data_IF_907503647886
#
_entry.id   IF_907503647886
#
_cell.length_a   1.000
_cell.length_b   1.000
_cell.length_c   1.000
_cell.angle_alpha   90.00
_cell.angle_beta   90.00
_cell.angle_gamma   90.00
#
_symmetry.space_group_name_H-M   'P 1'
#
loop_
_entity.id
_entity.type
_entity.pdbx_description
1 polymer ?
#
# COMPACT_ATOMS: atom_id res chain seq x y z
N UNK A 1 16.06 -39.22 -3.26
CA UNK A 1 15.12 -38.67 -2.47
C UNK A 1 15.52 -37.81 -2.13
N UNK A 2 16.44 -37.63 -0.92
CA UNK A 2 17.02 -36.37 -0.25
C UNK A 2 17.53 -35.24 -1.17
N UNK A 3 17.98 -35.58 -2.60
CA UNK A 3 18.53 -34.76 -3.17
C UNK A 3 17.53 -33.68 -4.69
N UNK A 4 16.06 -34.52 -4.54
CA UNK A 4 14.98 -34.17 -5.55
C UNK A 4 14.50 -33.16 -4.15
N UNK A 5 14.30 -33.40 -3.00
CA UNK A 5 13.12 -32.46 -1.86
C UNK A 5 13.88 -31.76 -2.04
N UNK A 6 15.57 -31.48 -2.11
CA UNK A 6 16.26 -30.37 -1.65
C UNK A 6 15.69 -29.59 -3.07
N UNK A 7 15.81 -30.18 -4.34
CA UNK A 7 15.74 -29.05 -5.69
C UNK A 7 14.33 -28.52 -5.72
N UNK A 8 13.41 -29.20 -5.42
CA UNK A 8 11.81 -28.83 -5.34
C UNK A 8 12.02 -27.92 -4.37
N UNK A 9 12.47 -27.17 -3.40
CA UNK A 9 12.76 -26.33 -1.73
C UNK A 9 13.01 -25.55 -2.71
N UNK A 10 14.47 -25.65 -4.04
CA UNK A 10 14.72 -24.33 -3.95
C UNK A 10 14.62 -23.83 -5.87
N UNK A 11 13.91 -24.90 -5.86
CA UNK A 11 12.69 -24.24 -7.61
C UNK A 11 11.23 -23.32 -7.42
N UNK A 12 10.92 -23.86 -5.73
CA UNK A 12 9.35 -22.53 -5.83
C UNK A 12 10.09 -21.10 -5.14
N UNK A 13 10.99 -21.08 -5.96
CA UNK A 13 11.31 -18.90 -5.57
C UNK A 13 10.16 -18.30 -6.33
N UNK A 14 9.57 -18.47 -6.54
CA UNK A 14 8.65 -17.39 -7.33
C UNK A 14 8.97 -16.28 -6.91
N UNK A 15 9.85 -15.62 -7.71
CA UNK A 15 10.03 -14.13 -7.74
C UNK A 15 8.80 -13.24 -8.14
N UNK A 16 7.89 -12.91 -7.48
CA UNK A 16 6.75 -12.25 -7.81
C UNK A 16 7.32 -10.56 -8.04
N UNK A 17 6.90 -10.13 -9.60
CA UNK A 17 7.05 -9.15 -9.64
C UNK A 17 6.07 -8.35 -8.82
N UNK A 18 6.81 -7.20 -8.51
CA UNK A 18 5.38 -6.14 -7.92
C UNK A 18 4.49 -5.58 -9.22
N UNK A 19 3.32 -5.43 -9.28
CA UNK A 19 2.53 -4.97 -10.20
C UNK A 19 1.86 -3.60 -10.17
N UNK A 20 1.83 -2.40 -10.61
CA UNK A 20 1.07 -0.92 -10.65
C UNK A 20 0.01 -1.32 -11.31
N UNK A 21 -0.79 -0.53 -10.93
CA UNK A 21 -2.07 -0.43 -11.91
C UNK A 21 -2.90 0.64 -11.79
N UNK A 22 -2.70 1.29 -12.52
CA UNK A 22 -2.67 3.27 -12.80
C UNK A 22 -4.06 3.33 -14.06
N UNK A 23 -4.75 4.17 -13.85
CA UNK A 23 -5.57 4.82 -14.58
C UNK A 23 -6.36 6.13 -14.03
N UNK A 24 -7.91 6.24 -14.54
CA UNK A 24 -8.66 7.60 -14.50
C UNK A 24 -9.29 6.68 -12.78
N UNK A 25 -9.83 7.80 -12.23
CA UNK A 25 -11.09 7.47 -11.09
C UNK A 25 -11.96 6.61 -11.64
N UNK A 26 -12.22 5.56 -10.74
CA UNK A 26 -13.92 5.05 -10.65
C UNK A 26 -13.96 3.68 -12.16
N UNK A 27 -12.86 3.86 -12.46
CA UNK A 27 -12.46 2.50 -13.82
C UNK A 27 -12.62 1.59 -13.25
N UNK A 28 -12.90 0.93 -12.26
CA UNK A 28 -12.70 -0.33 -11.72
C UNK A 28 -11.14 -0.77 -11.20
N UNK A 29 -10.08 0.31 -10.91
CA UNK A 29 -8.49 -0.29 -10.88
C UNK A 29 -8.90 -1.42 -9.88
N UNK A 30 -9.41 -1.05 -8.29
CA UNK A 30 -9.59 -1.78 -7.03
C UNK A 30 -9.79 -3.06 -8.02
N UNK A 31 -11.24 -3.06 -8.16
CA UNK A 31 -11.62 -4.62 -8.87
C UNK A 31 -10.66 -5.15 -9.10
N UNK A 32 -10.22 -4.94 -10.33
CA UNK A 32 -9.36 -5.51 -10.57
C UNK A 32 -7.64 -6.14 -10.26
N UNK A 33 -7.59 -4.68 -9.22
CA UNK A 33 -6.28 -5.52 -8.17
C UNK A 33 -6.65 -6.37 -7.27
N UNK A 34 -7.81 -6.26 -7.06
CA UNK A 34 -8.11 -7.37 -5.99
C UNK A 34 -8.15 -8.97 -6.85
N UNK A 35 -9.16 -8.76 -8.00
CA UNK A 35 -8.95 -9.85 -8.84
C UNK A 35 -7.83 -10.91 -9.20
N UNK A 36 -6.80 -9.98 -9.38
CA UNK A 36 -5.06 -10.38 -9.34
C UNK A 36 -4.61 -11.18 -8.35
N UNK A 37 -5.30 -10.06 -7.13
CA UNK A 37 -4.34 -10.19 -5.97
C UNK A 37 -5.00 -11.93 -5.53
N UNK A 38 -6.16 -12.30 -5.42
CA UNK A 38 -6.87 -13.35 -5.44
C UNK A 38 -6.85 -14.43 -6.05
N UNK A 39 -6.56 -14.11 -7.61
CA UNK A 39 -6.36 -15.42 -8.54
C UNK A 39 -4.67 -16.03 -8.29
N UNK A 40 -4.14 -15.26 -7.85
CA UNK A 40 -2.15 -15.30 -8.82
C UNK A 40 -1.79 -15.13 -7.16
N UNK A 41 -2.38 -15.38 -5.77
CA UNK A 41 -1.65 -15.12 -5.00
C UNK A 41 -1.03 -13.63 -4.85
N UNK A 42 -1.62 -13.13 -4.94
CA UNK A 42 -0.95 -11.73 -4.78
C UNK A 42 -0.72 -11.13 -3.33
N UNK A 43 -0.31 -10.37 -2.57
CA UNK A 43 -0.54 -9.26 -1.64
C UNK A 43 -1.28 -7.83 -2.71
N UNK A 44 -2.24 -7.16 -2.36
CA UNK A 44 -2.86 -5.89 -2.72
C UNK A 44 -2.35 -4.71 -1.95
N UNK A 45 -2.37 -3.61 -2.28
CA UNK A 45 -2.23 -2.56 -1.33
C UNK A 45 -2.65 -1.76 -1.95
N UNK A 46 -3.59 -0.79 -1.22
CA UNK A 46 -4.50 0.45 -1.68
C UNK A 46 -3.71 1.70 -1.82
N UNK A 47 -2.84 1.89 -2.32
CA UNK A 47 -2.00 3.45 -2.16
C UNK A 47 -3.05 4.55 -2.64
N UNK A 48 -4.21 4.32 -2.63
CA UNK A 48 -5.28 5.54 -2.15
C UNK A 48 -5.86 5.74 -1.12
N UNK A 49 -5.55 4.52 -0.31
CA UNK A 49 -6.26 4.62 1.31
C UNK A 49 -4.84 5.16 2.24
N UNK A 50 -3.56 4.42 1.07
CA UNK A 50 -2.02 5.45 1.65
C UNK A 50 -2.31 6.91 2.25
N UNK A 51 -2.57 7.43 0.81
CA UNK A 51 -2.71 8.71 0.59
C UNK A 51 -3.98 9.32 1.36
N UNK A 52 -4.99 8.79 1.87
CA UNK A 52 -6.31 9.25 2.55
C UNK A 52 -5.70 9.04 4.29
N UNK A 53 -5.17 8.12 4.97
CA UNK A 53 -4.25 7.96 5.68
C UNK A 53 -3.40 8.73 6.44
N UNK A 54 -3.05 9.38 5.30
CA UNK A 54 -1.78 10.35 5.89
C UNK A 54 -2.39 11.97 5.78
N UNK A 55 -3.67 12.05 4.87
CA UNK A 55 -4.59 12.90 4.82
C UNK A 55 -5.22 13.26 5.97
N UNK A 56 -5.55 11.98 6.68
CA UNK A 56 -6.64 12.35 8.02
C UNK A 56 -5.16 12.81 9.11
N UNK A 57 -3.80 12.04 9.20
CA UNK A 57 -3.09 12.67 10.51
C UNK A 57 -1.96 13.71 10.10
N UNK A 58 -2.11 13.88 8.94
CA UNK A 58 -1.38 15.26 8.19
C UNK A 58 -1.00 16.40 9.14
N UNK A 59 -2.59 16.96 9.60
CA UNK A 59 -2.66 17.93 9.87
C UNK A 59 -2.25 18.14 11.85
N UNK A 60 -2.09 17.18 12.00
CA UNK A 60 -2.37 16.82 13.38
C UNK A 60 -0.30 16.41 13.96
N UNK A 61 0.16 15.83 12.95
CA UNK A 61 1.46 15.82 13.01
C UNK A 61 2.34 16.19 12.14
N UNK A 62 3.76 16.36 12.92
CA UNK A 62 4.69 16.67 12.01
C UNK A 62 5.47 15.72 11.06
N UNK A 63 6.04 16.43 9.76
CA UNK A 63 6.45 15.11 8.92
C UNK A 63 7.59 13.87 9.17
N UNK A 64 8.13 14.45 10.67
CA UNK A 64 8.89 13.44 11.42
C UNK A 64 8.60 12.44 12.44
N UNK A 65 7.40 13.15 12.88
CA UNK A 65 6.37 12.43 13.49
C UNK A 65 6.09 11.24 12.50
N UNK A 66 5.58 11.46 11.16
CA UNK A 66 4.61 10.58 9.86
C UNK A 66 6.04 9.41 9.82
N UNK A 67 6.77 10.28 10.19
CA UNK A 67 8.09 9.27 9.20
C UNK A 67 8.15 7.88 10.53
N UNK A 68 8.16 8.70 12.05
CA UNK A 68 8.58 7.39 12.74
C UNK A 68 6.94 6.25 13.15
N UNK A 69 5.68 6.68 12.31
CA UNK A 69 4.71 6.31 12.37
C UNK A 69 5.00 4.75 11.20
N UNK A 70 5.59 5.69 10.06
CA UNK A 70 5.95 3.88 9.24
C UNK A 70 6.93 3.43 9.06
N UNK A 71 7.76 3.03 9.87
CA UNK A 71 8.76 2.37 10.49
C UNK A 71 8.16 0.76 10.87
N UNK A 72 6.55 0.58 10.99
CA UNK A 72 6.96 -0.41 11.66
C UNK A 72 5.88 -1.80 10.87
N UNK A 73 5.87 -2.76 11.23
CA UNK A 73 5.35 -3.88 10.00
C UNK A 73 3.24 -3.85 10.33
N UNK A 74 2.56 -3.49 10.99
CA UNK A 74 1.72 -3.13 11.17
C UNK A 74 0.92 -2.23 10.46
N UNK A 75 1.91 -1.37 9.28
CA UNK A 75 1.42 -0.42 8.58
C UNK A 75 0.07 -0.58 7.99
N UNK A 76 0.15 -1.61 7.36
CA UNK A 76 -0.96 -2.05 6.27
C UNK A 76 -2.17 -2.10 7.21
N UNK A 77 -2.27 -2.63 8.63
CA UNK A 77 -3.37 -2.71 9.41
C UNK A 77 -3.83 -1.31 10.07
N UNK A 78 -2.47 -0.34 10.03
CA UNK A 78 -3.03 0.90 9.88
C UNK A 78 -3.64 2.24 8.99
N UNK A 79 -3.46 1.62 7.45
CA UNK A 79 -3.85 2.24 6.65
C UNK A 79 -5.50 1.50 6.44
N UNK A 80 -5.57 0.01 6.84
CA UNK A 80 -6.53 -0.24 6.48
C UNK A 80 -7.85 0.11 7.69
N UNK A 81 -7.41 0.56 8.92
CA UNK A 81 -8.25 1.15 9.94
C UNK A 81 -8.53 2.58 9.19
N UNK A 82 -8.41 3.22 8.01
CA UNK A 82 -8.94 4.25 8.05
C UNK A 82 -10.67 4.16 7.10
N UNK A 83 -10.68 2.75 6.56
CA UNK A 83 -11.91 1.92 5.92
C UNK A 83 -13.04 2.16 7.07
N UNK A 84 -12.85 2.21 8.91
CA UNK A 84 -13.34 2.57 9.70
C UNK A 84 -13.93 3.52 9.97
N UNK A 85 -13.18 4.55 9.96
CA UNK A 85 -13.64 6.36 9.87
C UNK A 85 -15.62 6.88 9.53
N UNK A 86 -15.97 7.57 10.63
CA UNK A 86 -17.14 7.69 9.94
C UNK A 86 -16.90 7.93 8.05
N UNK A 87 -18.38 8.54 7.96
CA UNK A 87 -18.47 8.95 6.72
C UNK A 87 -17.77 10.44 6.61
N UNK A 88 -17.66 11.43 7.69
CA UNK A 88 -17.80 12.88 7.25
C UNK A 88 -15.68 12.95 7.20
N UNK A 89 -15.85 11.95 8.26
CA UNK A 89 -14.23 11.99 8.70
C UNK A 89 -13.50 10.94 7.12
N UNK A 90 -13.95 10.37 6.41
CA UNK A 90 -13.58 9.86 5.39
C UNK A 90 -13.92 10.74 4.02
N UNK A 91 -14.82 11.39 4.25
CA UNK A 91 -15.01 12.07 3.02
C UNK A 91 -13.56 13.54 2.94
N UNK A 92 -13.43 13.85 4.41
CA UNK A 92 -12.54 15.04 4.48
C UNK A 92 -11.17 14.50 4.67
N UNK A 93 -10.85 12.73 4.38
CA UNK A 93 -9.65 12.38 3.91
C UNK A 93 -9.28 12.46 2.69
N UNK A 94 -10.43 12.61 1.69
CA UNK A 94 -10.44 12.60 0.63
C UNK A 94 -9.77 13.79 -0.02
N UNK A 95 -10.35 14.97 0.75
CA UNK A 95 -10.18 16.49 0.32
C UNK A 95 -8.62 16.79 0.57
N UNK A 96 -8.18 16.14 1.98
CA UNK A 96 -6.84 16.20 2.36
C UNK A 96 -6.14 15.10 1.33
N UNK A 97 -6.15 14.48 0.71
CA UNK A 97 -5.74 13.63 -0.38
C UNK A 97 -4.98 14.86 -1.79
N UNK A 98 -5.93 15.48 -2.03
CA UNK A 98 -5.44 16.86 -2.92
C UNK A 98 -4.30 17.58 -2.59
N UNK A 99 -4.18 17.84 -1.39
CA UNK A 99 -3.39 18.88 -0.28
C UNK A 99 -2.19 18.11 -0.22
N UNK A 100 -1.91 16.83 0.38
CA UNK A 100 -0.78 15.93 0.13
C UNK A 100 -0.45 15.87 -1.10
N UNK A 101 -1.07 15.88 -2.27
CA UNK A 101 -0.32 15.18 -3.41
C UNK A 101 0.78 16.43 -3.87
N UNK A 102 0.51 17.76 -3.44
CA UNK A 102 1.25 18.49 -4.05
C UNK A 102 2.17 18.93 -3.37
N UNK A 103 2.42 18.03 -2.11
CA UNK A 103 3.77 18.21 -0.85
C UNK A 103 4.83 17.24 -1.25
N UNK A 104 5.71 17.44 -2.38
CA UNK A 104 6.72 16.46 -3.05
C UNK A 104 7.28 15.28 -1.61
N UNK A 105 8.00 16.02 -0.70
CA UNK A 105 8.33 15.55 0.30
C UNK A 105 7.34 14.36 1.09
N UNK A 106 6.03 14.49 1.61
CA UNK A 106 5.29 13.46 1.76
C UNK A 106 5.14 12.47 1.05
N UNK A 107 4.71 12.80 -0.36
CA UNK A 107 5.14 11.90 -2.01
C UNK A 107 5.98 11.08 -1.78
N UNK A 108 7.33 11.93 -1.65
CA UNK A 108 8.36 10.87 -1.73
C UNK A 108 8.74 9.96 -0.33
N UNK A 109 8.06 10.36 1.58
CA UNK A 109 8.33 9.88 2.06
C UNK A 109 7.15 8.42 2.28
N UNK A 110 5.54 8.73 1.75
CA UNK A 110 4.52 7.69 0.59
C UNK A 110 5.11 6.31 0.26
N UNK A 111 6.03 6.85 -1.21
CA UNK A 111 6.18 6.01 -1.89
C UNK A 111 7.93 5.45 -1.66
N UNK A 112 8.27 5.60 -0.47
CA UNK A 112 9.44 5.35 0.03
C UNK A 112 9.33 4.13 0.81
N UNK A 113 7.79 4.80 1.73
CA UNK A 113 7.36 3.78 2.70
C UNK A 113 6.72 2.31 1.72
N UNK A 114 5.95 2.65 0.93
CA UNK A 114 5.33 1.43 -0.66
C UNK A 114 6.57 0.88 -1.02
N UNK A 115 7.65 1.27 -1.40
CA UNK A 115 8.65 0.50 -1.56
C UNK A 115 9.18 -0.49 -0.90
N UNK A 116 9.37 0.20 0.71
CA UNK A 116 9.70 -0.68 1.55
C UNK A 116 9.34 -1.94 1.69
N UNK A 117 7.66 -1.61 1.76
CA UNK A 117 6.66 -2.94 2.09
C UNK A 117 6.62 -4.03 1.27
N UNK A 118 6.72 -3.32 -0.32
CA UNK A 118 6.56 -4.26 -1.81
C UNK A 118 7.92 -5.33 -1.60
N UNK A 119 9.15 -4.93 -1.35
CA UNK A 119 10.13 -5.28 -1.41
C UNK A 119 10.14 -7.07 -1.61
N UNK A 120 10.55 -7.63 -2.97
CA UNK A 120 10.87 -9.13 -2.47
C UNK A 120 9.61 -9.92 -2.03
N UNK A 121 8.18 -9.37 -2.18
CA UNK A 121 7.15 -9.88 -1.39
C UNK A 121 5.81 -9.96 -2.73
N UNK A 122 5.77 -9.41 -4.05
CA UNK A 122 4.86 -9.99 -4.53
C UNK A 122 3.33 -8.90 -4.58
N UNK A 123 3.63 -8.00 -4.51
CA UNK A 123 2.52 -6.88 -4.73
C UNK A 123 1.44 -6.30 -5.89
N UNK A 124 0.36 -6.16 -5.91
CA UNK A 124 -0.21 -5.38 -7.13
C UNK A 124 -0.77 -4.21 -6.23
N UNK A 125 -0.50 -2.73 -6.45
CA UNK A 125 -0.61 -1.51 -6.29
C UNK A 125 -1.74 -0.55 -6.96
#
# INVERSE_FOLDING_TARGET
>A
MELLYTLLQSLNTKKHINIAIDGYAAVGKTSVKEAIANQYDYQFIDSELFYRYVGHYYNDYSIDQIKQIFNEEQILELINSIKHLDKEQYQESGIRVAQISTNNKLCDIINETIRKIVKNKGFVV
#
